data_IF_639942113848
#
_entry.id   IF_639942113848
#
_cell.length_a   1.000
_cell.length_b   1.000
_cell.length_c   1.000
_cell.angle_alpha   90.00
_cell.angle_beta   90.00
_cell.angle_gamma   90.00
#
_symmetry.space_group_name_H-M   'P 1'
#
loop_
_entity.id
_entity.type
_entity.pdbx_description
1 polymer ?
#
# COMPACT_ATOMS: atom_id res chain seq x y z
N UNK A 1 -67.14 39.11 13.98
CA UNK A 1 -66.32 38.86 13.03
C UNK A 1 -65.33 38.22 13.74
N UNK A 2 -64.53 37.34 13.23
CA UNK A 2 -63.23 36.78 13.44
C UNK A 2 -61.94 36.97 13.33
N UNK A 3 -61.65 37.16 13.92
CA UNK A 3 -60.02 37.80 12.87
C UNK A 3 -59.11 36.11 13.23
N UNK A 4 -58.87 35.46 12.19
CA UNK A 4 -57.92 34.39 12.02
C UNK A 4 -56.48 34.91 11.86
N UNK A 5 -55.87 34.62 12.98
CA UNK A 5 -54.14 35.03 12.45
C UNK A 5 -53.60 33.99 11.85
N UNK A 6 -53.19 33.89 10.46
CA UNK A 6 -52.43 32.52 10.42
C UNK A 6 -51.01 32.95 11.03
N UNK A 7 -50.51 32.16 11.63
CA UNK A 7 -48.88 32.16 12.10
C UNK A 7 -48.16 31.34 11.26
N UNK A 8 -47.27 32.09 10.39
CA UNK A 8 -46.95 30.93 9.67
C UNK A 8 -45.23 30.53 10.01
N UNK A 9 -45.24 29.56 10.73
CA UNK A 9 -44.08 29.09 11.35
C UNK A 9 -42.95 28.93 9.66
N UNK A 10 -42.48 29.93 10.10
CA UNK A 10 -41.19 29.28 9.15
C UNK A 10 -40.02 28.72 9.62
N UNK A 11 -39.99 26.86 9.24
CA UNK A 11 -38.91 26.19 9.59
C UNK A 11 -38.00 25.89 8.91
N UNK A 12 -36.73 26.72 9.86
CA UNK A 12 -35.12 26.75 9.08
C UNK A 12 -34.89 24.99 9.16
N UNK A 13 -34.97 24.47 8.03
CA UNK A 13 -34.20 23.41 8.04
C UNK A 13 -32.35 23.55 7.67
N UNK A 14 -31.85 23.72 8.61
CA UNK A 14 -30.45 23.78 8.99
C UNK A 14 -30.16 22.76 8.34
N UNK A 15 -29.51 22.23 7.01
CA UNK A 15 -28.87 21.25 6.44
C UNK A 15 -27.41 21.63 6.69
N UNK A 16 -27.28 20.67 8.03
CA UNK A 16 -25.86 20.48 7.78
C UNK A 16 -25.00 19.83 7.46
N UNK A 17 -24.47 20.30 6.59
CA UNK A 17 -23.17 19.06 5.63
C UNK A 17 -22.56 18.96 6.58
N UNK A 18 -22.66 17.51 6.89
CA UNK A 18 -21.51 16.51 7.92
C UNK A 18 -20.76 16.28 6.34
N UNK A 19 -19.64 16.98 6.63
CA UNK A 19 -18.07 16.95 6.11
C UNK A 19 -17.85 15.29 6.25
N UNK A 20 -18.14 14.16 5.46
CA UNK A 20 -17.71 12.97 5.74
C UNK A 20 -16.16 12.93 6.02
N UNK A 21 -15.69 12.62 7.02
CA UNK A 21 -14.16 12.26 7.27
C UNK A 21 -13.81 11.72 6.76
N UNK A 22 -12.71 11.49 5.27
CA UNK A 22 -12.31 11.13 4.68
C UNK A 22 -11.78 9.89 5.34
N UNK A 23 -11.86 9.02 5.44
CA UNK A 23 -10.94 7.82 6.00
C UNK A 23 -9.98 7.60 5.19
N UNK A 24 -8.77 8.11 5.85
CA UNK A 24 -7.60 7.49 4.95
C UNK A 24 -7.51 5.87 4.84
N UNK A 25 -6.81 5.59 3.39
CA UNK A 25 -7.57 4.10 3.21
C UNK A 25 -5.78 3.54 4.06
N UNK A 26 -4.73 4.43 4.35
CA UNK A 26 -3.51 3.97 4.42
C UNK A 26 -3.71 3.74 6.59
N UNK A 27 -5.38 3.68 7.15
CA UNK A 27 -5.53 3.64 8.29
C UNK A 27 -5.72 2.21 8.40
N UNK A 28 -5.26 1.52 9.50
CA UNK A 28 -5.20 0.35 9.51
C UNK A 28 -4.45 -1.03 8.86
N UNK A 29 -3.27 -0.02 8.47
CA UNK A 29 -2.29 -1.16 7.54
C UNK A 29 -1.06 -1.14 8.39
N UNK A 30 -1.09 -0.33 9.50
CA UNK A 30 -0.40 -0.34 10.60
C UNK A 30 0.45 -1.65 10.66
N UNK A 31 -0.01 -2.72 10.61
CA UNK A 31 0.14 -4.00 10.08
C UNK A 31 1.38 -4.08 9.67
N UNK A 32 1.87 -3.25 8.29
CA UNK A 32 3.15 -3.72 7.63
C UNK A 32 4.24 -3.09 8.53
N UNK A 33 4.28 -2.03 9.14
CA UNK A 33 4.97 -1.39 9.75
C UNK A 33 6.27 -2.34 10.91
N UNK A 34 7.35 -1.91 10.66
CA UNK A 34 8.31 -2.31 11.24
C UNK A 34 9.41 -2.82 10.32
N UNK A 35 10.23 -4.08 11.01
CA UNK A 35 11.40 -5.05 9.89
C UNK A 35 11.04 -6.14 9.87
N UNK A 36 10.61 -7.06 8.67
CA UNK A 36 10.53 -8.49 7.84
C UNK A 36 11.86 -8.74 7.46
N UNK A 37 11.89 -9.96 7.40
CA UNK A 37 13.17 -10.78 6.94
C UNK A 37 12.64 -11.89 6.72
N UNK A 38 13.30 -12.55 5.58
CA UNK A 38 13.30 -13.58 4.50
C UNK A 38 14.52 -14.40 4.76
N UNK A 39 15.08 -15.32 5.18
CA UNK A 39 16.17 -15.89 4.84
C UNK A 39 16.08 -17.04 4.14
N UNK A 40 16.91 -17.60 2.75
CA UNK A 40 17.05 -18.51 2.69
C UNK A 40 18.53 -18.90 2.01
N UNK A 41 18.92 -19.99 1.57
CA UNK A 41 20.42 -19.94 0.54
C UNK A 41 20.47 -19.12 -0.18
N UNK A 42 19.43 -18.63 -1.09
CA UNK A 42 19.89 -17.89 -2.38
C UNK A 42 20.02 -16.52 -1.44
N UNK A 43 20.15 -15.83 -0.50
CA UNK A 43 20.49 -14.69 0.60
C UNK A 43 18.98 -14.67 1.70
N UNK A 44 19.63 -13.33 2.25
CA UNK A 44 18.38 -12.29 2.64
C UNK A 44 17.58 -11.88 2.41
N UNK A 45 15.95 -11.39 1.92
CA UNK A 45 15.37 -10.18 1.67
C UNK A 45 15.02 -9.49 3.54
N UNK A 46 15.55 -8.20 3.16
CA UNK A 46 15.14 -7.52 4.48
C UNK A 46 14.17 -6.27 3.83
N UNK A 47 12.69 -6.14 4.09
CA UNK A 47 12.24 -4.43 3.89
C UNK A 47 11.91 -4.54 5.60
N UNK A 48 11.88 -2.82 5.48
CA UNK A 48 11.38 -1.73 6.46
C UNK A 48 10.60 -0.97 6.67
N UNK A 49 9.54 -0.99 6.89
CA UNK A 49 8.31 0.16 6.70
C UNK A 49 8.32 0.74 8.17
N UNK A 50 8.25 2.16 7.81
CA UNK A 50 8.30 2.97 8.82
C UNK A 50 7.18 4.38 7.97
N UNK A 51 5.67 4.89 9.07
CA UNK A 51 5.20 5.58 9.25
C UNK A 51 5.86 7.10 9.28
N UNK A 52 5.74 7.52 7.96
CA UNK A 52 5.90 9.12 7.83
C UNK A 52 4.93 10.25 8.49
N UNK A 53 3.32 9.66 8.09
CA UNK A 53 2.59 10.62 8.53
C UNK A 53 1.37 9.73 8.33
N UNK A 54 0.06 10.01 8.47
CA UNK A 54 -1.50 9.53 8.14
C UNK A 54 -1.60 9.07 6.74
N UNK A 55 -1.06 9.82 5.84
CA UNK A 55 -1.39 9.32 4.28
C UNK A 55 0.02 9.27 4.07
N UNK A 56 1.51 8.34 4.23
CA UNK A 56 2.55 8.30 3.49
C UNK A 56 3.43 7.11 4.84
N UNK A 57 3.33 5.74 4.17
CA UNK A 57 4.40 4.90 4.58
C UNK A 57 6.02 5.22 3.97
N UNK A 58 6.80 5.11 4.42
CA UNK A 58 8.17 4.71 3.59
C UNK A 58 8.93 3.39 3.81
N UNK A 59 9.03 2.79 3.01
CA UNK A 59 9.51 1.06 3.10
C UNK A 59 11.28 1.48 2.28
N UNK A 60 12.55 0.63 2.91
CA UNK A 60 12.90 0.26 2.23
C UNK A 60 13.65 -1.40 2.07
N UNK A 61 13.65 -1.85 0.77
CA UNK A 61 13.72 -3.43 0.17
C UNK A 61 15.60 -3.28 0.05
N UNK A 62 16.02 -5.00 0.48
CA UNK A 62 17.44 -4.90 0.19
C UNK A 62 17.27 -6.44 0.42
N UNK A 63 18.16 -7.19 -0.79
CA UNK A 63 18.55 -8.45 -1.16
C UNK A 63 19.99 -8.84 -0.93
N UNK A 64 20.25 -9.70 0.10
CA UNK A 64 21.58 -9.37 0.49
C UNK A 64 21.88 -11.10 0.39
N UNK A 65 23.19 -11.22 -0.22
CA UNK A 65 23.93 -12.33 -0.49
C UNK A 65 25.59 -12.22 0.00
N UNK A 66 25.55 -12.94 1.30
CA UNK A 66 26.69 -13.13 1.79
C UNK A 66 27.22 -11.69 2.34
N UNK A 67 27.74 -11.26 1.79
CA UNK A 67 28.13 -9.24 2.41
C UNK A 67 27.40 -8.27 0.93
N UNK A 68 27.17 -8.60 0.14
CA UNK A 68 26.68 -7.82 -0.79
C UNK A 68 25.40 -7.53 -1.33
N UNK A 69 24.84 -6.73 -1.26
CA UNK A 69 23.61 -6.11 -1.41
C UNK A 69 23.24 -6.10 -3.30
N UNK A 70 22.38 -6.95 -3.46
CA UNK A 70 22.40 -7.45 -5.19
C UNK A 70 21.29 -6.83 -5.20
N UNK A 71 20.32 -6.28 -4.57
CA UNK A 71 19.02 -5.36 -5.10
C UNK A 71 18.99 -4.78 -3.69
N UNK A 72 18.36 -3.65 -3.95
CA UNK A 72 18.16 -2.39 -3.37
C UNK A 72 16.78 -1.12 -3.77
N UNK A 73 15.76 -1.10 -3.03
CA UNK A 73 14.77 -0.81 -3.06
C UNK A 73 13.94 0.52 -2.23
N UNK A 74 13.55 1.49 -2.52
CA UNK A 74 12.75 2.51 -2.13
C UNK A 74 10.92 2.65 -2.17
N UNK A 75 10.41 2.37 -1.19
CA UNK A 75 9.03 2.12 -1.60
C UNK A 75 7.98 3.49 -0.66
N UNK A 76 6.92 3.89 -0.91
CA UNK A 76 6.35 4.45 -0.82
C UNK A 76 4.93 3.91 -1.05
N UNK A 77 3.90 4.00 0.39
CA UNK A 77 2.76 3.28 0.43
C UNK A 77 1.88 4.86 0.70
N UNK A 78 1.42 5.37 -0.44
CA UNK A 78 1.02 6.95 -0.35
C UNK A 78 -0.66 6.88 -0.59
N UNK A 79 -1.15 7.43 0.53
CA UNK A 79 -2.68 7.88 0.15
C UNK A 79 -2.99 9.20 -1.20
N UNK A 80 -3.34 9.35 -1.90
CA UNK A 80 -3.93 10.37 -2.71
C UNK A 80 -4.86 10.40 -3.17
N UNK A 81 -6.11 11.35 -2.16
CA UNK A 81 -7.59 11.38 -2.55
C UNK A 81 -8.08 9.90 -1.57
N UNK A 82 -8.85 9.32 -3.01
CA UNK A 82 -9.21 8.33 -2.62
C UNK A 82 -8.29 6.80 -2.59
N UNK A 83 -7.42 6.93 -3.39
CA UNK A 83 -6.24 5.89 -4.15
C UNK A 83 -5.31 5.60 -2.86
N UNK A 84 -4.91 4.20 -2.98
CA UNK A 84 -3.68 4.28 -2.35
C UNK A 84 -2.72 3.53 -3.11
N UNK A 85 -1.48 4.57 -3.12
CA UNK A 85 -0.68 3.98 -4.20
C UNK A 85 0.85 3.41 -3.69
N UNK A 86 0.96 2.64 -3.98
CA UNK A 86 2.43 1.72 -3.74
C UNK A 86 3.62 2.44 -5.30
N UNK A 87 4.38 3.24 -4.73
CA UNK A 87 5.57 3.63 -5.82
C UNK A 87 7.07 3.23 -5.07
N UNK A 88 7.98 2.71 -6.32
CA UNK A 88 8.65 1.87 -6.14
C UNK A 88 9.74 2.28 -6.96
N UNK A 89 11.34 2.60 -6.14
CA UNK A 89 11.80 3.35 -7.20
C UNK A 89 13.09 2.39 -7.15
N UNK A 90 13.92 1.39 -7.90
CA UNK A 90 14.65 0.14 -7.74
C UNK A 90 16.24 0.83 -8.29
N UNK A 91 17.23 0.79 -7.51
CA UNK A 91 18.69 1.36 -8.19
C UNK A 91 18.69 0.88 -9.05
N UNK A 92 19.34 1.01 -10.05
CA UNK A 92 19.78 0.92 -11.21
C UNK A 92 18.48 0.37 -12.52
N UNK A 93 17.57 0.59 -12.42
CA UNK A 93 16.39 0.30 -12.96
C UNK A 93 15.99 1.31 -13.64
N UNK A 94 15.19 1.32 -14.64
CA UNK A 94 14.38 2.26 -15.48
C UNK A 94 14.81 4.03 -15.03
N UNK A 95 16.46 3.88 -15.24
CA UNK A 95 17.21 5.01 -14.58
C UNK A 95 16.81 5.58 -13.34
N UNK A 96 16.58 4.66 -12.61
CA UNK A 96 15.87 5.37 -11.05
C UNK A 96 14.74 5.95 -11.17
N UNK A 97 13.86 5.82 -11.81
CA UNK A 97 12.54 6.73 -11.91
C UNK A 97 11.59 5.71 -10.97
N UNK A 98 10.67 6.37 -10.76
CA UNK A 98 9.88 5.40 -9.71
C UNK A 98 8.64 4.82 -10.37
N UNK A 99 7.96 3.71 -10.21
CA UNK A 99 7.17 3.22 -10.84
C UNK A 99 5.88 2.93 -10.09
N UNK A 100 4.93 3.49 -10.90
CA UNK A 100 3.53 3.60 -9.63
C UNK A 100 2.69 2.27 -10.01
N UNK A 101 2.02 1.79 -8.67
CA UNK A 101 1.10 0.57 -8.90
C UNK A 101 -0.49 1.31 -8.21
N UNK A 102 -1.37 0.88 -8.74
CA UNK A 102 -2.36 1.08 -7.90
C UNK A 102 -3.58 0.26 -7.07
N UNK A 103 -3.89 0.41 -5.97
CA UNK A 103 -4.80 -0.77 -5.20
C UNK A 103 -5.27 -0.58 -5.73
N UNK A 104 -6.01 -1.97 -5.60
CA UNK A 104 -6.85 -3.26 -5.82
C UNK A 104 -7.90 -2.90 -4.50
N UNK A 105 -8.80 -2.18 -4.42
CA UNK A 105 -10.07 -2.17 -3.58
C UNK A 105 -10.84 -3.28 -3.36
N UNK A 106 -11.30 -4.33 -4.40
CA UNK A 106 -11.78 -5.59 -4.32
C UNK A 106 -11.06 -6.50 -3.36
N UNK A 107 -10.20 -6.23 -2.53
CA UNK A 107 -9.44 -7.52 -2.20
C UNK A 107 -9.66 -7.56 -1.07
N UNK A 108 -10.09 -7.38 0.03
CA UNK A 108 -9.56 -7.21 1.84
C UNK A 108 -9.08 -7.93 2.53
N UNK A 109 -8.69 -7.61 3.26
CA UNK A 109 -7.23 -8.33 3.93
C UNK A 109 -5.95 -8.76 3.42
N UNK A 110 -5.94 -7.89 2.74
CA UNK A 110 -4.30 -7.83 2.02
C UNK A 110 -3.95 -6.69 0.93
N UNK A 111 -3.07 -5.77 0.90
CA UNK A 111 -2.53 -5.19 -0.13
C UNK A 111 -2.21 -5.37 -1.60
N UNK A 112 -3.26 -5.20 -2.79
CA UNK A 112 -2.78 -5.74 -3.95
C UNK A 112 -2.43 -4.53 -4.52
N UNK A 113 -1.69 -4.25 -5.48
CA UNK A 113 -0.70 -3.31 -6.12
C UNK A 113 -0.68 -3.80 -7.97
N UNK A 114 -1.20 -3.10 -8.38
CA UNK A 114 -1.12 -3.74 -10.31
C UNK A 114 -0.76 -2.17 -10.89
N UNK A 115 0.15 -2.47 -11.74
CA UNK A 115 0.01 -2.31 -12.98
C UNK A 115 0.90 -2.51 -14.11
N UNK A 116 -0.50 -2.90 -14.84
CA UNK A 116 -0.90 -3.90 -16.18
C UNK A 116 0.28 -3.42 -17.37
N UNK A 117 0.55 -2.09 -17.37
CA UNK A 117 1.35 -1.87 -18.41
C UNK A 117 2.89 -1.95 -18.22
N UNK A 118 3.40 -2.06 -17.06
CA UNK A 118 4.51 -2.67 -16.38
C UNK A 118 4.88 -3.78 -16.74
N UNK A 119 5.91 -4.15 -17.31
CA UNK A 119 6.46 -5.68 -17.97
C UNK A 119 6.68 -6.87 -16.66
N UNK A 120 7.60 -5.68 -15.55
CA UNK A 120 7.76 -6.97 -13.93
C UNK A 120 8.12 -5.93 -13.27
N UNK A 121 7.82 -6.01 -11.85
CA UNK A 121 6.22 -6.82 -11.89
C UNK A 121 5.15 -5.55 -12.54
N UNK A 122 4.25 -6.57 -12.33
CA UNK A 122 2.97 -6.29 -12.99
C UNK A 122 2.14 -6.15 -11.51
N UNK A 123 2.17 -7.13 -10.62
CA UNK A 123 1.23 -7.11 -9.37
C UNK A 123 2.40 -7.50 -8.40
N UNK A 124 1.99 -6.55 -7.29
CA UNK A 124 2.25 -6.80 -5.74
C UNK A 124 1.50 -7.17 -4.98
N UNK A 125 1.49 -8.29 -4.17
CA UNK A 125 0.53 -8.43 -2.97
C UNK A 125 1.56 -8.52 -1.60
N UNK A 126 0.75 -7.61 -0.71
CA UNK A 126 1.28 -7.77 0.93
C UNK A 126 0.04 -8.91 1.14
N UNK A 127 0.13 -9.41 2.15
CA UNK A 127 -0.92 -10.86 2.58
C UNK A 127 -0.47 -11.07 3.94
N UNK A 128 -1.38 -10.12 5.02
CA UNK A 128 -1.09 -10.58 6.45
C UNK A 128 -1.33 -12.10 7.10
N UNK A 129 -0.78 -12.88 7.51
CA UNK A 129 -0.76 -14.23 7.57
C UNK A 129 -1.05 -15.07 8.89
N UNK A 130 -0.09 -13.98 9.88
CA UNK A 130 -0.45 -13.84 11.64
C UNK A 130 0.53 -12.68 11.63
N UNK A 131 0.50 -12.17 13.19
CA UNK A 131 0.88 -10.80 13.74
C UNK A 131 2.26 -10.77 13.73
N UNK A 132 3.68 -11.69 13.09
CA UNK A 132 4.52 -11.69 13.15
C UNK A 132 4.96 -12.45 11.29
N UNK A 133 3.87 -12.92 10.50
CA UNK A 133 4.22 -12.97 9.88
C UNK A 133 3.30 -12.30 8.63
N UNK A 134 4.14 -12.31 7.15
CA UNK A 134 3.40 -11.69 5.79
C UNK A 134 3.77 -12.55 4.59
N UNK A 135 3.27 -12.78 4.13
CA UNK A 135 3.46 -13.06 2.42
C UNK A 135 3.69 -11.98 1.27
N UNK A 136 4.75 -12.21 0.31
CA UNK A 136 4.69 -11.17 -0.25
C UNK A 136 5.06 -11.82 -1.53
N UNK A 137 4.54 -11.32 -2.60
CA UNK A 137 4.01 -11.83 -3.88
C UNK A 137 4.03 -11.07 -5.09
N UNK A 138 4.90 -11.25 -5.62
CA UNK A 138 5.44 -10.32 -6.75
C UNK A 138 5.01 -10.92 -8.38
N UNK A 139 4.64 -10.66 -9.12
CA UNK A 139 4.05 -11.33 -10.42
C UNK A 139 3.84 -10.13 -11.46
N UNK A 140 4.40 -10.94 -13.04
CA UNK A 140 4.38 -10.11 -14.42
C UNK A 140 4.51 -11.26 -15.30
N UNK A 141 5.24 -10.68 -16.39
CA UNK A 141 6.24 -11.16 -17.43
C UNK A 141 7.33 -10.78 -17.17
N UNK A 142 8.07 -11.99 -17.28
CA UNK A 142 9.70 -12.09 -17.46
C UNK A 142 10.24 -12.93 -18.55
N UNK A 143 11.15 -12.54 -19.56
CA UNK A 143 11.02 -13.40 -20.84
C UNK A 143 9.76 -13.91 -21.37
N UNK A 144 8.70 -12.94 -21.79
CA UNK A 144 7.71 -13.49 -22.19
C UNK A 144 6.97 -14.84 -21.39
N UNK A 145 7.09 -15.23 -20.61
CA UNK A 145 6.47 -15.89 -19.53
C UNK A 145 6.05 -15.82 -18.23
N UNK A 146 4.96 -15.68 -17.89
CA UNK A 146 4.11 -15.35 -16.58
C UNK A 146 5.16 -15.72 -15.39
N UNK A 147 5.97 -15.12 -14.67
CA UNK A 147 6.40 -15.27 -12.96
C UNK A 147 6.22 -15.19 -11.97
N UNK A 148 6.14 -15.84 -11.51
CA UNK A 148 5.63 -15.45 -9.29
C UNK A 148 6.40 -15.80 -8.61
N UNK A 149 6.91 -14.95 -8.26
CA UNK A 149 7.53 -15.14 -6.58
C UNK A 149 7.37 -14.60 -5.29
N UNK A 150 7.68 -15.69 -4.22
CA UNK A 150 6.73 -15.84 -3.00
C UNK A 150 7.59 -15.41 -1.83
N UNK A 151 7.50 -14.58 -1.06
CA UNK A 151 8.44 -14.70 0.03
C UNK A 151 7.69 -14.80 1.31
N UNK A 152 7.62 -15.42 2.11
CA UNK A 152 7.13 -15.78 3.57
C UNK A 152 7.68 -15.10 4.59
N UNK A 153 7.98 -13.56 4.74
CA UNK A 153 8.57 -12.75 6.06
C UNK A 153 8.14 -13.02 7.25
N UNK A 154 8.97 -13.27 8.40
CA UNK A 154 8.90 -12.80 9.49
C UNK A 154 9.34 -11.35 9.77
N UNK A 155 8.74 -10.68 10.96
CA UNK A 155 8.81 -9.84 11.49
C UNK A 155 9.96 -9.79 12.57
N UNK A 156 11.24 -9.22 12.40
CA UNK A 156 12.04 -9.17 13.37
C UNK A 156 12.46 -8.18 14.09
N UNK A 157 11.08 -6.99 14.06
CA UNK A 157 11.07 -5.51 14.53
C UNK A 157 10.22 -5.06 14.55
#
# INVERSE_FOLDING_TARGET
MKNAIYSMMLLLIAASCQKSKEVSKIVGKDWLLGQWGNKSDEGNLIEIWKKTNDSLFTGESYFIKEKDTLHSEKMELKQKGENLLYVSTIKGQNNDKPVTFNHNIEIEKQLVFENPKNEYPRKIVYKPIAKDRIVIEVSGIQQDKPSIVRYSMKKTE
#
